data_IF_726788797364
#
_entry.id   IF_726788797364
#
_cell.length_a   1.000
_cell.length_b   1.000
_cell.length_c   1.000
_cell.angle_alpha   90.00
_cell.angle_beta   90.00
_cell.angle_gamma   90.00
#
_symmetry.space_group_name_H-M   'P 1'
#
loop_
_entity.id
_entity.type
_entity.pdbx_description
1 polymer ?
#
# COMPACT_ATOMS: atom_id res chain seq x y z
N UNK A 1 -27.23 -45.30 25.45
CA UNK A 1 -26.61 -44.27 25.58
C UNK A 1 -25.69 -43.45 24.07
N UNK A 2 -26.98 -42.83 23.57
CA UNK A 2 -26.34 -42.05 22.73
C UNK A 2 -24.96 -40.60 23.05
N UNK A 3 -23.84 -40.76 22.69
CA UNK A 3 -22.86 -39.91 23.19
C UNK A 3 -23.46 -38.70 21.80
N UNK A 4 -24.09 -37.71 22.28
CA UNK A 4 -24.29 -36.20 21.63
C UNK A 4 -22.16 -35.87 21.84
N UNK A 5 -21.94 -35.83 20.82
CA UNK A 5 -20.35 -35.07 20.80
C UNK A 5 -20.98 -33.54 20.91
N UNK A 6 -20.82 -32.95 21.79
CA UNK A 6 -21.02 -31.89 22.17
C UNK A 6 -20.17 -30.54 21.48
N UNK A 7 -19.48 -30.99 20.73
CA UNK A 7 -18.61 -30.15 19.87
C UNK A 7 -19.30 -29.57 18.63
N UNK A 8 -19.77 -28.22 18.84
CA UNK A 8 -20.60 -27.52 17.69
C UNK A 8 -19.22 -27.34 16.16
N UNK A 9 -19.59 -28.01 15.59
CA UNK A 9 -18.96 -28.09 14.31
C UNK A 9 -18.12 -26.85 14.02
N UNK A 10 -16.70 -26.69 13.89
CA UNK A 10 -15.61 -25.82 13.29
C UNK A 10 -16.00 -25.04 11.99
N UNK A 11 -16.68 -23.92 12.27
CA UNK A 11 -17.03 -22.99 10.74
C UNK A 11 -16.57 -23.45 9.79
N UNK A 12 -16.53 -23.41 8.94
CA UNK A 12 -15.63 -23.61 7.56
C UNK A 12 -15.82 -22.03 6.36
N UNK A 13 -14.89 -21.98 6.17
CA UNK A 13 -14.57 -20.51 5.50
C UNK A 13 -13.87 -20.29 4.25
N UNK A 14 -14.36 -19.51 3.12
CA UNK A 14 -13.79 -19.52 1.82
C UNK A 14 -13.51 -17.95 1.73
N UNK A 15 -12.31 -18.03 1.65
CA UNK A 15 -10.72 -16.57 1.41
C UNK A 15 -11.51 -16.51 -0.29
N UNK A 16 -11.76 -15.70 -1.06
CA UNK A 16 -11.78 -15.10 -2.15
C UNK A 16 -10.39 -14.27 -2.13
N UNK A 17 -9.54 -14.52 -3.45
CA UNK A 17 -8.26 -13.62 -3.55
C UNK A 17 -6.96 -13.90 -2.57
N UNK A 18 -5.85 -14.17 -3.46
CA UNK A 18 -4.54 -14.49 -2.47
C UNK A 18 -3.65 -13.23 -2.37
N UNK A 19 -4.16 -11.71 -2.52
CA UNK A 19 -3.68 -10.58 -2.43
C UNK A 19 -3.22 -10.93 -1.11
N UNK A 20 -2.29 -9.66 -0.53
CA UNK A 20 -2.12 -9.03 0.93
C UNK A 20 -3.45 -9.17 1.78
N UNK A 21 -4.29 -8.64 1.49
CA UNK A 21 -5.61 -8.69 2.25
C UNK A 21 -6.23 -10.09 2.42
N UNK A 22 -6.45 -10.66 1.68
CA UNK A 22 -6.95 -12.34 1.72
C UNK A 22 -6.11 -13.32 2.22
N UNK A 23 -4.94 -13.07 2.27
CA UNK A 23 -3.48 -13.59 3.33
C UNK A 23 -3.99 -13.33 4.79
N UNK A 24 -3.71 -11.84 4.65
CA UNK A 24 -4.10 -11.70 6.21
C UNK A 24 -5.24 -11.93 6.71
N UNK A 25 -6.07 -11.87 6.23
CA UNK A 25 -7.66 -12.76 6.58
C UNK A 25 -7.74 -14.04 7.21
N UNK A 26 -7.24 -14.75 5.92
CA UNK A 26 -6.95 -16.05 6.08
C UNK A 26 -6.32 -17.02 7.13
N UNK A 27 -5.11 -16.25 7.59
CA UNK A 27 -3.69 -16.32 8.35
C UNK A 27 -4.59 -15.62 9.48
N UNK A 28 -5.49 -14.60 10.26
CA UNK A 28 -5.99 -14.53 11.41
C UNK A 28 -7.17 -15.57 12.06
N UNK A 29 -8.08 -16.10 10.38
CA UNK A 29 -9.16 -16.69 10.79
C UNK A 29 -8.61 -18.23 11.31
N UNK A 30 -7.57 -18.37 10.41
CA UNK A 30 -7.10 -20.12 10.78
C UNK A 30 -6.15 -19.89 12.27
N UNK A 31 -5.81 -18.59 12.53
CA UNK A 31 -5.31 -18.12 14.16
C UNK A 31 -6.12 -18.72 14.57
N UNK A 32 -7.42 -18.06 14.65
CA UNK A 32 -8.57 -17.98 15.27
C UNK A 32 -9.73 -19.95 15.41
N UNK A 33 -9.03 -20.67 14.36
CA UNK A 33 -9.14 -22.35 14.59
C UNK A 33 -10.15 -22.28 13.50
N UNK A 34 -10.85 -21.18 12.76
CA UNK A 34 -11.84 -21.91 11.70
C UNK A 34 -10.72 -22.77 10.61
N UNK A 35 -11.33 -23.24 10.01
CA UNK A 35 -11.32 -24.00 8.52
C UNK A 35 -11.56 -23.07 7.81
N UNK A 36 -10.02 -22.77 6.94
CA UNK A 36 -10.22 -22.04 6.19
C UNK A 36 -9.24 -22.51 4.07
N UNK A 37 -10.57 -22.04 3.46
CA UNK A 37 -10.07 -22.56 2.24
C UNK A 37 -9.85 -21.05 1.44
N UNK A 38 -8.27 -20.88 1.38
CA UNK A 38 -7.91 -19.73 0.07
C UNK A 38 -8.23 -20.12 -1.40
N UNK A 39 -8.61 -19.25 -2.11
CA UNK A 39 -9.10 -19.46 -3.79
C UNK A 39 -8.18 -18.20 -4.39
N UNK A 40 -7.14 -18.82 -5.36
CA UNK A 40 -6.03 -17.71 -5.80
C UNK A 40 -6.82 -18.36 -7.53
N UNK A 41 -7.17 -17.46 -8.47
CA UNK A 41 -7.21 -17.56 -9.65
C UNK A 41 -5.80 -17.82 -10.46
N UNK A 42 -4.65 -17.29 -10.15
CA UNK A 42 -3.28 -16.89 -10.72
C UNK A 42 -3.06 -18.19 -10.05
N UNK A 43 -1.15 -18.76 -10.59
CA UNK A 43 -0.77 -19.61 -10.12
C UNK A 43 0.36 -19.29 -9.05
N UNK A 44 0.31 -18.20 -8.59
CA UNK A 44 1.49 -17.59 -7.72
C UNK A 44 0.27 -16.31 -6.69
N UNK A 45 0.35 -16.43 -5.56
CA UNK A 45 -0.22 -15.78 -4.55
C UNK A 45 0.77 -14.21 -4.37
N UNK A 46 -0.12 -13.18 -3.45
CA UNK A 46 0.43 -12.15 -3.58
C UNK A 46 -0.12 -11.08 -4.06
N UNK A 47 -0.52 -11.24 -5.16
CA UNK A 47 -1.48 -9.60 -5.98
C UNK A 47 -0.98 -8.40 -6.64
N UNK A 48 -1.27 -7.94 -6.13
CA UNK A 48 -0.03 -6.39 -6.01
C UNK A 48 0.79 -6.05 -5.28
N UNK A 49 1.19 -7.03 -4.30
CA UNK A 49 2.19 -6.79 -3.23
C UNK A 49 3.50 -8.01 -3.59
N UNK A 50 3.23 -8.68 -5.20
CA UNK A 50 4.51 -9.44 -5.83
C UNK A 50 5.54 -8.58 -5.63
N UNK A 51 6.45 -9.20 -5.98
CA UNK A 51 8.07 -8.91 -6.22
C UNK A 51 9.34 -9.97 -7.37
N UNK A 52 9.31 -9.34 -8.23
CA UNK A 52 9.93 -10.21 -8.95
C UNK A 52 11.62 -10.45 -8.57
N UNK A 53 12.15 -11.80 -8.57
CA UNK A 53 13.28 -11.77 -8.62
C UNK A 53 14.02 -12.15 -9.81
N UNK A 54 15.19 -10.78 -10.51
CA UNK A 54 15.56 -11.29 -11.75
C UNK A 54 17.39 -11.07 -11.31
N UNK A 55 17.81 -11.90 -11.53
CA UNK A 55 19.10 -11.76 -11.38
C UNK A 55 19.11 -11.46 -9.44
N UNK A 56 18.88 -11.54 -9.17
CA UNK A 56 19.35 -11.37 -7.42
C UNK A 56 18.59 -9.76 -7.19
N UNK A 57 18.11 -9.03 -8.15
CA UNK A 57 17.48 -7.73 -8.13
C UNK A 57 16.36 -8.39 -7.45
N UNK A 58 15.24 -7.41 -6.67
CA UNK A 58 14.13 -7.54 -6.36
C UNK A 58 12.73 -6.39 -6.41
N UNK A 59 12.65 -6.59 -7.26
CA UNK A 59 11.42 -5.58 -7.70
C UNK A 59 9.73 -5.65 -7.65
N UNK A 60 8.98 -4.10 -7.08
CA UNK A 60 7.86 -4.68 -6.42
C UNK A 60 7.10 -4.28 -7.78
N UNK A 61 5.96 -4.56 -7.29
CA UNK A 61 5.13 -4.37 -8.62
C UNK A 61 4.51 -3.07 -8.17
N UNK A 62 5.32 -1.92 -8.72
CA UNK A 62 4.83 -0.47 -8.62
C UNK A 62 5.24 -0.11 -7.26
N UNK A 63 5.04 1.36 -6.53
CA UNK A 63 5.40 1.77 -5.22
C UNK A 63 4.75 0.85 -4.34
N UNK A 64 6.19 1.19 -3.39
CA UNK A 64 5.43 -0.20 -2.04
C UNK A 64 6.04 0.64 -0.83
N UNK A 65 5.61 1.59 0.15
CA UNK A 65 6.08 1.63 1.51
C UNK A 65 5.34 1.47 2.61
N UNK A 66 5.33 0.41 3.77
CA UNK A 66 5.23 0.10 4.81
C UNK A 66 4.66 0.99 6.20
N UNK A 67 3.71 2.05 6.37
CA UNK A 67 3.44 2.91 6.94
C UNK A 67 3.74 2.87 8.31
N UNK A 68 4.76 2.60 8.95
CA UNK A 68 4.71 1.89 10.47
C UNK A 68 3.57 2.72 11.68
N UNK A 69 3.08 3.31 11.07
CA UNK A 69 1.77 3.62 12.62
C UNK A 69 0.60 3.26 11.35
N UNK A 70 0.58 2.45 10.84
CA UNK A 70 -0.37 2.15 9.68
C UNK A 70 -1.10 0.97 10.26
N UNK A 71 -2.32 0.88 9.73
CA UNK A 71 -3.15 -0.76 10.29
C UNK A 71 -2.82 -1.76 9.69
N UNK A 72 -2.12 -1.41 7.93
CA UNK A 72 -1.17 -2.48 7.62
C UNK A 72 -0.04 -3.41 8.68
N UNK A 73 0.59 -2.73 8.55
CA UNK A 73 1.95 -2.53 9.96
C UNK A 73 1.23 -3.42 11.20
N UNK A 74 0.21 -2.92 11.96
CA UNK A 74 -0.55 -3.42 13.00
C UNK A 74 -0.27 -4.49 12.58
N UNK A 75 -1.38 -4.87 11.44
CA UNK A 75 -2.25 -6.23 11.56
C UNK A 75 -1.23 -7.27 10.98
N UNK A 76 -0.14 -6.97 10.04
CA UNK A 76 1.30 -7.68 10.08
C UNK A 76 2.07 -8.07 11.61
N UNK A 77 2.30 -7.22 12.32
CA UNK A 77 2.47 -7.14 13.63
C UNK A 77 1.52 -8.16 14.40
N UNK A 78 0.34 -8.05 14.55
CA UNK A 78 -0.50 -9.09 15.13
C UNK A 78 -0.33 -10.44 14.53
N UNK A 79 -0.39 -10.73 13.32
CA UNK A 79 -0.04 -11.85 12.57
C UNK A 79 1.34 -12.23 12.54
N UNK A 80 1.65 -11.90 13.67
CA UNK A 80 3.39 -12.26 13.89
C UNK A 80 4.55 -12.54 12.44
N UNK A 81 4.06 -11.75 11.65
CA UNK A 81 4.90 -11.32 10.17
C UNK A 81 5.82 -10.57 10.50
N UNK A 82 7.39 -10.83 10.52
CA UNK A 82 9.06 -10.36 10.65
C UNK A 82 8.90 -9.11 9.35
N UNK A 83 8.84 -7.94 10.00
CA UNK A 83 8.90 -7.00 9.48
C UNK A 83 10.62 -6.24 9.27
N UNK A 84 11.63 -6.94 8.68
CA UNK A 84 12.67 -6.81 8.42
C UNK A 84 13.10 -5.14 7.30
N UNK A 85 13.51 -4.51 7.56
CA UNK A 85 13.87 -3.38 5.79
C UNK A 85 14.27 -2.22 7.20
N UNK A 86 14.68 -0.95 6.47
CA UNK A 86 14.64 0.01 6.64
C UNK A 86 14.00 1.40 6.40
N UNK A 87 13.74 2.47 7.14
CA UNK A 87 13.20 3.69 6.42
C UNK A 87 14.21 4.66 5.35
N UNK A 88 13.84 5.21 4.25
CA UNK A 88 14.65 6.04 4.15
C UNK A 88 14.90 7.24 4.10
N UNK A 89 16.09 7.35 4.03
CA UNK A 89 17.31 8.77 4.61
C UNK A 89 15.90 9.43 4.20
N UNK A 90 16.29 10.81 4.64
CA UNK A 90 15.92 12.13 4.56
C UNK A 90 17.03 13.31 4.22
N UNK A 91 18.28 12.43 4.14
CA UNK A 91 19.17 13.53 3.71
C UNK A 91 19.53 13.52 2.07
N UNK A 92 19.56 14.42 1.34
CA UNK A 92 20.15 14.05 -0.27
C UNK A 92 19.08 13.76 -0.90
N UNK A 93 17.72 14.15 -0.58
CA UNK A 93 16.57 14.43 -1.55
C UNK A 93 16.53 15.33 -1.84
N UNK A 94 15.75 15.51 -3.40
CA UNK A 94 15.80 16.73 -4.22
C UNK A 94 14.05 16.71 -4.76
N UNK A 95 13.51 17.96 -4.50
CA UNK A 95 12.52 18.47 -5.83
C UNK A 95 13.16 18.62 -7.36
N UNK A 96 12.25 18.09 -7.89
CA UNK A 96 11.96 18.89 -9.42
C UNK A 96 10.96 19.52 -9.81
N UNK A 97 11.08 20.58 -10.08
CA UNK A 97 10.55 21.85 -10.40
C UNK A 97 11.19 22.68 -12.27
N UNK A 98 10.15 22.67 -12.80
CA UNK A 98 10.48 22.87 -14.00
C UNK A 98 12.19 22.50 -14.73
N UNK A 99 11.69 21.32 -14.89
CA UNK A 99 13.34 20.53 -14.67
C UNK A 99 14.46 21.15 -14.36
N UNK A 100 14.48 21.18 -13.44
CA UNK A 100 15.40 21.64 -12.27
C UNK A 100 15.56 21.10 -10.99
N UNK A 101 16.79 20.40 -10.17
CA UNK A 101 16.62 20.08 -9.56
C UNK A 101 17.28 21.05 -8.37
N UNK A 102 16.54 20.67 -6.93
CA UNK A 102 16.52 21.60 -5.93
C UNK A 102 16.81 20.68 -4.65
N UNK A 103 17.68 21.05 -3.77
CA UNK A 103 17.78 20.19 -1.99
C UNK A 103 16.81 20.44 -1.84
N UNK A 104 15.67 19.45 -1.61
CA UNK A 104 14.42 18.90 -0.41
C UNK A 104 15.15 19.34 0.78
N UNK A 105 14.71 20.22 1.36
CA UNK A 105 14.89 20.30 3.00
C UNK A 105 14.47 19.32 3.81
N UNK A 106 15.43 18.50 4.49
CA UNK A 106 15.00 17.27 5.42
C UNK A 106 15.26 18.08 6.65
N UNK A 107 15.86 19.28 6.83
CA UNK A 107 16.14 19.71 7.91
C UNK A 107 15.50 21.07 8.45
N UNK A 108 16.19 22.12 9.45
CA UNK A 108 15.55 23.84 9.06
C UNK A 108 16.70 24.18 8.81
N UNK A 109 18.22 23.99 9.03
CA UNK A 109 19.23 24.24 8.20
C UNK A 109 19.30 24.32 7.14
N UNK A 110 19.23 23.13 6.15
CA UNK A 110 18.64 22.96 5.01
C UNK A 110 17.28 23.52 4.21
N UNK A 111 16.78 24.34 5.18
CA UNK A 111 15.70 24.93 4.71
C UNK A 111 16.31 26.39 4.78
N UNK A 112 16.63 26.83 5.76
CA UNK A 112 17.74 28.16 5.67
C UNK A 112 18.46 28.40 4.59
N UNK A 113 18.97 27.30 4.23
CA UNK A 113 20.20 27.57 3.49
C UNK A 113 19.44 27.08 2.04
N UNK A 114 17.95 27.05 1.75
CA UNK A 114 17.65 26.06 0.29
C UNK A 114 17.29 27.50 -0.29
N UNK A 115 17.64 27.46 -1.82
CA UNK A 115 17.55 28.54 -3.35
C UNK A 115 16.07 28.26 -3.58
N UNK A 116 15.33 27.35 -3.20
CA UNK A 116 14.18 27.30 -3.71
C UNK A 116 13.18 27.73 -2.92
N UNK A 117 12.50 28.13 -1.99
CA UNK A 117 11.90 29.11 -0.79
C UNK A 117 12.69 30.28 -0.57
N UNK A 118 11.53 31.60 -0.76
CA UNK A 118 11.69 32.51 -0.61
C UNK A 118 11.94 33.19 1.21
N UNK A 119 12.30 33.66 1.34
CA UNK A 119 12.41 33.95 3.32
C UNK A 119 10.79 33.89 3.85
N UNK A 120 9.71 34.65 3.28
CA UNK A 120 8.38 34.46 3.50
C UNK A 120 7.96 32.58 3.58
N UNK A 121 8.55 32.41 2.25
CA UNK A 121 7.99 30.80 2.09
C UNK A 121 8.49 30.02 2.90
N UNK A 122 9.97 30.43 3.70
CA UNK A 122 10.54 29.53 4.63
C UNK A 122 9.50 29.67 5.85
N UNK A 123 8.91 31.22 6.48
CA UNK A 123 8.93 31.01 7.71
C UNK A 123 7.04 30.22 7.22
N UNK A 124 6.55 30.54 6.14
CA UNK A 124 5.32 30.02 6.21
C UNK A 124 5.25 28.25 6.56
N UNK A 125 6.47 27.85 6.15
CA UNK A 125 6.68 26.66 6.10
C UNK A 125 6.95 25.88 7.59
N UNK A 126 7.36 26.80 7.80
CA UNK A 126 7.59 26.22 9.54
C UNK A 126 6.62 26.15 10.04
N UNK A 127 5.75 27.42 10.11
CA UNK A 127 4.64 27.46 10.51
C UNK A 127 3.90 26.42 10.91
N UNK A 128 3.52 26.23 9.37
CA UNK A 128 2.91 25.10 9.37
C UNK A 128 3.40 23.51 9.80
N UNK A 129 4.55 22.80 9.33
CA UNK A 129 5.22 22.19 10.04
C UNK A 129 5.04 21.65 11.48
N UNK A 130 5.49 22.70 12.08
CA UNK A 130 5.05 22.97 13.57
C UNK A 130 3.91 22.68 14.45
N UNK A 131 2.64 23.05 12.99
CA UNK A 131 1.47 22.70 13.77
C UNK A 131 0.43 21.55 13.08
N UNK A 132 1.38 20.78 11.86
CA UNK A 132 0.57 20.12 11.08
C UNK A 132 0.37 18.81 11.82
N UNK A 133 0.78 18.48 12.70
CA UNK A 133 0.22 17.55 13.35
C UNK A 133 -0.65 17.84 14.18
N UNK A 134 -1.42 19.10 15.06
CA UNK A 134 -2.52 19.22 15.35
C UNK A 134 -3.72 19.33 14.76
N UNK A 135 -3.34 19.59 13.21
CA UNK A 135 -4.81 19.84 12.29
C UNK A 135 -5.99 18.37 12.76
N UNK A 136 -7.02 18.58 13.05
CA UNK A 136 -7.85 17.91 12.75
C UNK A 136 -8.65 17.34 11.97
N UNK A 137 -8.16 16.17 11.29
CA UNK A 137 -8.75 15.55 10.02
C UNK A 137 -9.70 15.60 10.20
N UNK A 138 -10.89 15.48 10.79
CA UNK A 138 -12.40 15.10 11.06
C UNK A 138 -13.26 16.35 10.46
N UNK A 139 -12.66 17.34 10.33
CA UNK A 139 -12.91 18.81 10.13
C UNK A 139 -12.69 18.76 8.83
N UNK A 140 -12.00 18.37 8.03
CA UNK A 140 -11.95 18.28 6.27
C UNK A 140 -12.37 17.54 5.70
N UNK A 141 -13.64 16.67 6.51
CA UNK A 141 -14.43 16.11 5.61
C UNK A 141 -15.11 16.56 4.26
N UNK A 142 -15.72 17.56 4.59
CA UNK A 142 -15.96 18.42 3.48
C UNK A 142 -15.36 19.15 2.21
N UNK A 143 -14.12 18.85 2.36
CA UNK A 143 -13.19 19.73 1.38
C UNK A 143 -12.50 18.10 0.50
N UNK A 144 -11.79 18.79 -0.74
CA UNK A 144 -11.32 18.26 -1.52
C UNK A 144 -9.94 18.65 -1.09
N UNK A 145 -8.64 17.43 -1.18
CA UNK A 145 -7.49 17.52 -0.82
C UNK A 145 -6.70 19.08 -1.71
N UNK A 146 -7.22 19.54 -2.89
CA UNK A 146 -7.30 20.49 -3.32
C UNK A 146 -7.75 22.14 -3.20
N UNK A 147 -8.28 21.85 -2.68
CA UNK A 147 -9.44 22.80 -1.69
C UNK A 147 -8.83 23.45 -0.15
N UNK A 148 -7.89 22.24 0.61
CA UNK A 148 -7.32 21.90 1.70
C UNK A 148 -5.96 22.33 1.64
N UNK A 149 -5.13 22.54 0.24
CA UNK A 149 -3.58 22.85 -0.12
C UNK A 149 -4.31 24.25 -0.64
N UNK A 150 -5.14 24.76 -0.96
CA UNK A 150 -5.17 26.18 -1.29
C UNK A 150 -5.81 26.72 0.18
N UNK A 151 -6.30 26.44 0.89
CA UNK A 151 -6.71 27.04 2.39
C UNK A 151 -5.07 27.19 2.88
N UNK A 152 -4.17 26.31 3.08
CA UNK A 152 -3.02 26.48 3.64
C UNK A 152 -1.88 27.29 3.32
N UNK A 153 -1.74 27.52 2.23
CA UNK A 153 -0.63 28.47 1.04
C UNK A 153 -1.27 29.39 0.43
N UNK A 154 -0.95 30.56 0.29
CA UNK A 154 -1.10 31.19 -0.81
C UNK A 154 -0.46 31.17 -1.98
N UNK A 155 1.38 31.20 -1.94
CA UNK A 155 2.26 30.49 -2.39
C UNK A 155 2.16 30.13 -3.00
N UNK A 156 2.40 30.12 -4.68
CA UNK A 156 2.43 28.73 -5.54
C UNK A 156 3.26 27.60 -5.08
N UNK A 157 4.79 28.12 -5.53
CA UNK A 157 5.69 26.79 -4.73
C UNK A 157 5.03 25.96 -3.43
N UNK A 158 4.71 26.63 -2.44
CA UNK A 158 4.23 25.44 -1.51
C UNK A 158 2.93 25.08 -1.25
N UNK A 159 2.08 25.35 -2.37
CA UNK A 159 0.98 24.63 -2.73
C UNK A 159 1.91 23.52 -3.66
N UNK A 160 2.41 23.65 -4.46
CA UNK A 160 2.70 22.46 -4.99
C UNK A 160 3.83 21.26 -4.57
N UNK A 161 4.39 22.26 -3.46
CA UNK A 161 5.12 21.03 -2.61
C UNK A 161 4.17 20.43 -1.43
N UNK A 162 3.05 21.05 -1.22
CA UNK A 162 1.99 20.45 -0.36
C UNK A 162 1.23 19.37 -1.09
N UNK A 163 0.88 19.22 -2.33
CA UNK A 163 0.11 18.81 -3.29
C UNK A 163 0.98 17.41 -3.67
N UNK A 164 2.48 17.92 -4.08
CA UNK A 164 3.82 16.93 -4.55
C UNK A 164 3.56 15.51 -3.22
N UNK A 165 3.42 16.32 -1.45
CA UNK A 165 3.79 15.19 -0.49
C UNK A 165 2.41 14.35 -0.48
N UNK A 166 1.33 15.11 -0.51
CA UNK A 166 -0.14 14.77 -0.74
C UNK A 166 -0.10 12.81 -1.33
N UNK A 167 0.57 14.20 -2.64
CA UNK A 167 0.34 12.77 -3.95
C UNK A 167 1.71 11.65 -3.47
N UNK A 168 2.74 11.77 -3.05
CA UNK A 168 4.00 11.27 -2.43
C UNK A 168 3.05 9.61 -1.22
N UNK A 169 2.41 10.28 -0.25
CA UNK A 169 2.22 9.80 0.01
C UNK A 169 0.80 8.74 0.33
N UNK A 170 -0.46 9.37 -1.02
CA UNK A 170 -1.42 8.40 -0.96
C UNK A 170 -1.54 7.53 -2.21
N UNK A 171 -0.65 7.92 -2.92
CA UNK A 171 -0.11 7.40 -4.19
C UNK A 171 -1.34 8.41 -5.35
N UNK A 172 -2.39 9.07 -4.97
CA UNK A 172 -3.24 9.88 -5.75
C UNK A 172 -3.06 11.42 -6.10
N UNK A 173 -2.84 11.16 -7.24
CA UNK A 173 -3.10 12.43 -8.47
C UNK A 173 -4.00 13.54 -8.43
N UNK A 174 -4.81 12.84 -8.67
CA UNK A 174 -6.56 13.68 -8.70
C UNK A 174 -6.88 14.49 -7.39
N UNK A 175 -6.53 15.29 -7.04
CA UNK A 175 -6.56 15.72 -5.30
C UNK A 175 -7.83 16.49 -5.69
N UNK A 176 -8.88 16.70 -6.54
CA UNK A 176 -9.70 17.38 -6.73
C UNK A 176 -11.05 16.13 -6.16
N UNK A 177 -10.49 15.31 -6.16
CA UNK A 177 -11.60 13.88 -6.24
C UNK A 177 -11.25 13.39 -4.87
N UNK A 178 -9.84 13.07 -4.25
CA UNK A 178 -9.15 12.85 -2.90
C UNK A 178 -10.20 13.75 -2.18
N UNK A 179 -10.60 13.09 -0.87
CA UNK A 179 -11.28 13.41 0.21
C UNK A 179 -10.00 14.30 0.98
N UNK A 180 -9.81 15.58 1.52
CA UNK A 180 -8.63 16.25 2.26
C UNK A 180 -8.24 15.54 3.73
N UNK A 181 -9.51 15.33 4.20
CA UNK A 181 -9.70 14.38 5.67
C UNK A 181 -8.58 13.01 5.19
N UNK A 182 -8.51 11.96 4.25
CA UNK A 182 -7.71 11.24 4.09
C UNK A 182 -6.40 11.76 4.03
N UNK A 183 -6.10 12.88 2.45
CA UNK A 183 -4.83 13.57 2.68
C UNK A 183 -4.46 13.37 4.45
N UNK A 184 -5.02 14.62 5.00
CA UNK A 184 -4.41 14.96 5.78
C UNK A 184 -3.71 13.49 7.22
N UNK A 185 -4.81 12.89 7.29
CA UNK A 185 -4.46 11.46 7.57
C UNK A 185 -3.12 10.67 7.65
N UNK A 186 -3.22 10.14 5.78
CA UNK A 186 -2.29 10.02 5.43
C UNK A 186 -0.51 10.83 5.68
N UNK A 187 -1.02 11.92 5.43
CA UNK A 187 0.31 12.92 5.49
C UNK A 187 0.44 12.94 7.05
N UNK A 188 -0.09 13.17 7.60
CA UNK A 188 0.32 12.79 9.33
C UNK A 188 0.95 11.70 9.93
N UNK A 189 0.42 10.64 9.31
CA UNK A 189 1.16 9.12 9.25
C UNK A 189 2.19 8.95 9.11
N UNK A 190 2.61 9.47 7.34
CA UNK A 190 3.96 9.46 6.69
C UNK A 190 4.45 10.62 7.51
N UNK A 191 4.78 11.54 8.27
CA UNK A 191 5.45 12.62 8.70
C UNK A 191 6.12 12.12 10.32
N UNK A 192 5.09 11.43 10.69
CA UNK A 192 5.08 11.44 12.17
C UNK A 192 6.46 9.98 12.34
N UNK A 193 5.90 9.03 11.60
CA UNK A 193 6.11 7.60 11.80
C UNK A 193 7.11 7.27 10.70
N UNK A 194 7.09 8.19 9.43
CA UNK A 194 7.57 7.53 8.38
C UNK A 194 6.81 6.13 7.23
N UNK A 195 8.00 5.46 6.98
CA UNK A 195 7.65 4.31 5.94
C UNK A 195 9.15 3.41 6.56
N UNK A 196 8.95 1.81 6.16
CA UNK A 196 9.71 1.10 5.95
C UNK A 196 9.53 0.61 4.86
N UNK A 197 10.91 0.25 3.96
CA UNK A 197 11.17 -0.19 2.69
C UNK A 197 11.38 -1.99 3.10
N UNK A 198 10.87 -2.69 2.81
CA UNK A 198 11.41 -4.27 3.11
C UNK A 198 12.25 -4.62 2.59
N UNK A 199 13.33 -5.00 3.33
CA UNK A 199 14.29 -6.67 3.06
C UNK A 199 13.40 -7.44 1.90
N UNK A 200 14.31 -7.74 1.13
CA UNK A 200 13.62 -8.89 -0.22
C UNK A 200 12.31 -8.13 -0.90
N UNK A 201 11.74 -7.36 -0.86
CA UNK A 201 10.79 -6.60 -0.84
C UNK A 201 9.28 -7.60 -0.78
N UNK A 202 8.37 -7.11 -1.26
CA UNK A 202 7.27 -7.32 -0.63
C UNK A 202 6.01 -8.54 -0.40
N UNK A 203 7.15 -9.33 -1.40
CA UNK A 203 6.84 -11.16 -1.92
C UNK A 203 7.32 -11.96 -0.15
N UNK A 204 8.00 -11.44 0.11
CA UNK A 204 8.79 -11.29 1.87
C UNK A 204 7.49 -11.58 2.83
N UNK A 205 6.52 -10.65 2.75
CA UNK A 205 5.34 -10.45 3.41
C UNK A 205 4.17 -11.82 3.04
N UNK A 206 3.86 -11.62 1.64
CA UNK A 206 3.09 -12.98 0.58
C UNK A 206 4.02 -14.33 1.55
N UNK A 207 4.95 -14.70 1.93
CA UNK A 207 6.09 -15.83 2.24
C UNK A 207 5.84 -16.06 3.31
N UNK A 208 6.11 -15.29 4.16
CA UNK A 208 5.45 -14.73 5.51
C UNK A 208 4.10 -15.30 6.02
N UNK A 209 3.31 -14.68 5.53
CA UNK A 209 1.51 -15.13 5.78
C UNK A 209 1.04 -16.28 5.22
N UNK A 210 1.63 -16.89 4.20
CA UNK A 210 1.76 -18.17 3.19
C UNK A 210 2.22 -18.87 4.25
N UNK A 211 3.25 -19.16 4.80
CA UNK A 211 3.97 -19.95 6.21
C UNK A 211 3.21 -20.01 7.04
N UNK A 212 2.90 -19.12 7.43
CA UNK A 212 1.60 -18.74 9.15
C UNK A 212 0.21 -19.78 8.70
N UNK A 213 -0.30 -19.03 8.01
CA UNK A 213 -1.48 -19.79 6.83
C UNK A 213 -1.32 -21.37 7.21
N UNK A 214 -0.33 -21.75 6.07
CA UNK A 214 -0.08 -23.51 6.43
C UNK A 214 0.37 -23.80 7.91
N UNK A 215 0.85 -23.48 8.37
CA UNK A 215 1.20 -23.78 9.44
C UNK A 215 -0.14 -24.02 10.98
N UNK A 216 -1.01 -23.20 10.63
CA UNK A 216 -2.29 -23.18 11.09
C UNK A 216 -3.42 -24.18 10.49
N UNK A 217 -2.91 -24.97 9.49
CA UNK A 217 -3.51 -26.15 8.18
C UNK A 217 -4.79 -24.96 7.34
N UNK A 218 -4.42 -23.93 7.37
CA UNK A 218 -5.06 -23.27 6.22
C UNK A 218 -4.97 -23.83 4.99
N UNK A 219 -5.96 -24.31 4.00
CA UNK A 219 -5.79 -24.71 2.32
C UNK A 219 -5.52 -23.78 1.99
N UNK A 220 -5.13 -23.95 0.60
CA UNK A 220 -5.18 -22.91 -0.34
C UNK A 220 -4.88 -23.54 -2.20
N UNK A 221 -6.07 -22.98 -2.87
CA UNK A 221 -5.90 -23.86 -4.46
C UNK A 221 -5.51 -22.31 -5.16
N UNK A 222 -4.57 -22.25 -5.33
CA UNK A 222 -3.95 -21.79 -6.79
C UNK A 222 -4.70 -22.60 -8.16
N UNK A 223 -4.93 -21.56 -8.87
CA UNK A 223 -4.99 -21.84 -10.69
C UNK A 223 -6.54 -22.15 -10.24
N UNK A 224 -7.37 -21.16 -9.44
CA UNK A 224 -8.77 -21.99 -9.29
C UNK A 224 -9.30 -20.64 -9.08
N UNK A 225 -10.33 -20.26 -10.24
CA UNK A 225 -10.91 -19.28 -10.33
C UNK A 225 -12.46 -19.14 -9.95
N UNK A 226 -12.72 -18.43 -9.05
CA UNK A 226 -13.96 -18.46 -8.24
C UNK A 226 -15.34 -17.97 -10.03
N UNK A 227 -16.21 -18.91 -9.92
CA UNK A 227 -16.54 -18.65 -11.35
C UNK A 227 -18.31 -18.35 -10.60
N UNK A 228 -19.04 -18.81 -9.39
CA UNK A 228 -20.41 -18.53 -8.95
C UNK A 228 -20.17 -18.31 -7.55
N UNK A 229 -20.64 -17.77 -6.59
CA UNK A 229 -21.15 -17.97 -5.16
C UNK A 229 -22.87 -17.47 -5.05
N UNK A 230 -22.93 -18.57 -3.95
CA UNK A 230 -24.55 -18.04 -4.23
C UNK A 230 -24.91 -18.83 -2.47
N UNK A 231 -26.27 -18.52 -2.01
CA UNK A 231 -26.92 -18.93 -0.86
C UNK A 231 -27.49 -20.30 -1.08
N UNK A 232 -26.69 -21.07 -0.14
CA UNK A 232 -28.04 -22.47 -0.74
C UNK A 232 -28.08 -23.04 0.79
N UNK A 233 -29.46 -23.70 1.46
CA UNK A 233 -29.27 -24.15 2.47
C UNK A 233 -28.75 -23.52 3.79
N UNK A 234 -28.82 -21.99 3.83
CA UNK A 234 -28.05 -21.55 4.97
C UNK A 234 -26.48 -21.95 4.79
N UNK A 235 -25.89 -22.07 4.02
CA UNK A 235 -24.37 -21.90 3.51
C UNK A 235 -24.18 -21.36 1.80
N UNK A 236 -23.07 -21.32 1.87
CA UNK A 236 -22.45 -20.83 1.21
C UNK A 236 -22.31 -21.24 -0.40
N UNK A 237 -22.08 -21.69 -1.11
CA UNK A 237 -21.95 -22.82 -2.35
C UNK A 237 -20.90 -22.19 -2.98
N UNK A 238 -19.72 -22.31 -3.20
CA UNK A 238 -18.86 -21.64 -4.46
C UNK A 238 -18.29 -22.59 -5.33
N UNK A 239 -18.67 -21.95 -6.70
CA UNK A 239 -18.27 -22.88 -7.80
C UNK A 239 -16.72 -22.11 -8.28
N UNK A 240 -16.27 -23.35 -8.78
CA UNK A 240 -14.88 -22.89 -9.15
C UNK A 240 -14.11 -23.78 -10.83
N UNK A 241 -13.43 -23.25 -11.41
CA UNK A 241 -12.42 -23.89 -12.41
C UNK A 241 -12.13 -25.15 -12.30
N UNK A 242 -12.09 -25.90 -10.89
CA UNK A 242 -11.49 -27.00 -10.70
C UNK A 242 -12.07 -28.15 -9.89
N UNK A 243 -13.38 -27.39 -9.17
CA UNK A 243 -13.96 -28.14 -8.22
C UNK A 243 -16.25 -27.79 -8.32
N UNK A 244 -16.78 -28.41 -9.56
CA UNK A 244 -18.20 -28.05 -9.59
C UNK A 244 -18.57 -27.41 -8.32
N UNK A 245 -18.74 -27.89 -7.09
CA UNK A 245 -19.13 -27.28 -6.22
C UNK A 245 -18.81 -27.55 -4.63
N UNK A 246 -18.17 -26.72 -3.55
CA UNK A 246 -17.99 -26.44 -2.60
C UNK A 246 -18.85 -25.78 -1.41
N UNK A 247 -19.14 -26.34 -0.08
CA UNK A 247 -19.93 -25.60 0.57
C UNK A 247 -19.18 -24.93 2.22
N UNK A 248 -19.32 -23.60 2.54
CA UNK A 248 -18.76 -22.87 3.22
C UNK A 248 -20.01 -22.32 4.11
N UNK A 249 -19.60 -21.72 5.84
CA UNK A 249 -20.98 -21.33 6.81
C UNK A 249 -20.58 -19.73 6.71
N UNK A 250 -19.09 -19.38 6.18
CA UNK A 250 -19.12 -17.69 5.66
C UNK A 250 -18.13 -17.77 3.99
N UNK A 251 -17.99 -16.44 3.36
CA UNK A 251 -17.13 -16.31 2.66
C UNK A 251 -16.73 -14.91 2.59
N UNK A 252 -15.26 -14.64 2.41
CA UNK A 252 -14.97 -13.39 2.43
C UNK A 252 -14.62 -13.40 1.02
N UNK A 253 -14.63 -11.92 0.15
CA UNK A 253 -14.20 -11.57 -0.78
C UNK A 253 -13.12 -10.36 -0.33
N UNK A 254 -11.81 -10.51 -0.98
CA UNK A 254 -10.43 -9.92 -1.07
C UNK A 254 -10.51 -9.89 -2.51
N UNK A 255 -11.16 -9.31 -3.24
CA UNK A 255 -11.03 -8.80 -4.66
C UNK A 255 -11.56 -7.57 -4.81
N UNK A 256 -11.07 -6.60 -5.57
CA UNK A 256 -11.67 -5.52 -6.63
C UNK A 256 -13.30 -5.86 -6.43
N UNK A 257 -14.05 -4.17 -6.20
CA UNK A 257 -15.45 -4.78 -6.15
C UNK A 257 -16.14 -5.12 -7.36
N UNK A 258 -15.48 -4.26 -8.31
CA UNK A 258 -15.75 -5.11 -9.87
C UNK A 258 -16.52 -6.39 -10.09
N UNK A 259 -15.08 -6.74 -9.28
CA UNK A 259 -14.87 -8.42 -9.52
C UNK A 259 -15.51 -9.27 -8.38
N UNK A 260 -16.26 -8.58 -7.38
CA UNK A 260 -17.52 -9.11 -6.34
C UNK A 260 -18.39 -9.21 -6.95
N UNK A 261 -18.93 -7.62 -7.72
CA UNK A 261 -20.13 -7.40 -8.12
C UNK A 261 -20.81 -9.04 -9.32
N UNK A 262 -19.80 -9.37 -9.67
CA UNK A 262 -19.55 -10.26 -10.70
C UNK A 262 -19.76 -11.74 -10.01
N UNK A 263 -19.31 -11.90 -8.71
CA UNK A 263 -19.38 -13.33 -7.76
C UNK A 263 -20.95 -13.31 -6.96
N UNK A 264 -21.31 -12.01 -6.63
CA UNK A 264 -22.40 -12.09 -5.72
C UNK A 264 -23.68 -11.52 -6.70
N UNK A 265 -24.40 -12.74 -7.62
CA UNK A 265 -25.34 -12.26 -8.06
C UNK A 265 -26.74 -11.84 -7.46
N UNK A 266 -27.00 -12.61 -6.26
CA UNK A 266 -28.05 -12.03 -5.59
C UNK A 266 -27.64 -11.09 -4.55
N UNK A 267 -26.86 -10.83 -4.50
CA UNK A 267 -26.46 -9.22 -3.48
C UNK A 267 -25.13 -8.44 -4.53
N UNK A 268 -26.78 -7.43 -5.15
CA UNK A 268 -25.79 -6.33 -5.09
C UNK A 268 -26.14 -5.54 -4.21
N UNK A 269 -25.17 -4.99 -3.13
CA UNK A 269 -25.10 -3.82 -2.79
C UNK A 269 -25.01 -2.93 -2.81
N UNK A 270 -25.42 -1.60 -2.77
CA UNK A 270 -25.02 -0.06 -3.68
C UNK A 270 -23.83 0.25 -2.68
N UNK A 271 -22.80 -0.05 -3.09
CA UNK A 271 -21.35 -0.12 -2.72
C UNK A 271 -20.95 1.57 -3.27
N UNK A 272 -20.76 2.44 -2.64
CA UNK A 272 -19.78 3.70 -3.40
C UNK A 272 -18.41 3.27 -4.87
N UNK A 273 -18.90 3.07 -5.48
CA UNK A 273 -17.40 3.25 -6.80
C UNK A 273 -16.72 4.06 -6.62
N UNK A 274 -15.63 3.81 -6.20
CA UNK A 274 -14.34 4.94 -6.45
C UNK A 274 -13.64 4.85 -8.02
N UNK A 275 -13.25 6.11 -8.10
CA UNK A 275 -12.62 5.99 -9.29
C UNK A 275 -11.20 5.55 -9.32
N UNK A 276 -10.56 4.82 -10.22
CA UNK A 276 -9.06 4.30 -9.83
C UNK A 276 -8.05 4.89 -10.47
N UNK A 277 -7.24 4.97 -9.75
CA UNK A 277 -5.83 5.70 -9.62
C UNK A 277 -4.55 4.38 -10.39
N UNK A 278 -4.16 5.31 -11.74
CA UNK A 278 -3.28 4.78 -12.46
C UNK A 278 -2.02 5.48 -12.22
N UNK A 279 -0.95 4.72 -12.44
CA UNK A 279 0.17 4.77 -12.42
C UNK A 279 1.17 3.90 -13.08
N UNK A 280 2.32 4.36 -13.72
CA UNK A 280 3.23 3.78 -14.05
C UNK A 280 4.73 3.55 -13.48
N UNK A 281 5.23 2.29 -13.11
CA UNK A 281 6.25 2.36 -12.53
C UNK A 281 7.58 2.12 -13.25
N UNK A 282 8.71 2.36 -13.36
CA UNK A 282 9.63 1.40 -13.98
C UNK A 282 10.78 1.09 -13.20
N UNK A 283 11.49 -0.07 -13.09
CA UNK A 283 12.31 -0.48 -11.99
C UNK A 283 13.52 -0.53 -12.62
N UNK A 284 15.09 -0.44 -12.25
CA UNK A 284 16.31 -0.32 -12.66
C UNK A 284 17.10 -0.90 -11.94
N UNK A 285 17.56 -2.53 -12.30
CA UNK A 285 18.86 -2.65 -11.65
C UNK A 285 20.29 -2.37 -11.94
N UNK A 286 20.85 -1.60 -11.42
CA UNK A 286 22.17 -0.85 -12.19
C UNK A 286 23.46 -1.67 -10.99
N UNK A 287 24.41 -1.68 -11.99
CA UNK A 287 25.96 -2.08 -11.39
C UNK A 287 26.21 -0.69 -10.47
N UNK A 288 26.14 0.45 -10.69
CA UNK A 288 26.78 1.26 -10.17
C UNK A 288 25.41 2.77 -10.83
N UNK A 289 25.54 3.54 -9.68
CA UNK A 289 24.62 4.77 -9.47
C UNK A 289 25.45 6.02 -10.21
N UNK A 290 25.44 6.43 -11.46
CA UNK A 290 26.13 7.43 -12.29
C UNK A 290 26.11 8.70 -11.09
N UNK A 291 24.99 9.11 -10.18
CA UNK A 291 25.24 9.83 -8.92
C UNK A 291 24.85 9.55 -8.00
N UNK A 292 26.09 9.15 -6.80
CA UNK A 292 25.24 7.61 -6.22
C UNK A 292 25.21 9.05 -4.70
N UNK A 293 24.99 10.03 -4.41
CA UNK A 293 24.71 10.97 -3.44
C UNK A 293 23.18 11.60 -3.90
N UNK A 294 22.48 11.19 -5.21
CA UNK A 294 20.85 11.85 -5.76
C UNK A 294 20.06 10.45 -5.12
N UNK A 295 19.65 10.02 -4.12
CA UNK A 295 19.23 8.91 -3.95
C UNK A 295 17.84 9.24 -4.16
N UNK A 296 16.94 10.29 -4.08
CA UNK A 296 15.18 10.84 -4.31
C UNK A 296 15.08 11.77 -4.47
N UNK A 297 14.13 11.99 -5.58
CA UNK A 297 13.35 12.78 -6.82
C UNK A 297 12.01 13.13 -6.46
N UNK A 298 11.47 14.22 -5.86
CA UNK A 298 9.98 14.62 -6.27
C UNK A 298 9.38 15.92 -6.81
N UNK A 299 8.89 15.05 -8.25
CA UNK A 299 8.55 16.61 -8.89
C UNK A 299 7.36 17.24 -8.23
N UNK A 300 7.64 18.50 -8.40
CA UNK A 300 6.31 19.29 -8.18
C UNK A 300 5.22 19.88 -9.08
N UNK A 301 5.84 20.20 -9.91
CA UNK A 301 4.71 20.31 -11.46
C UNK A 301 4.70 19.89 -12.72
N UNK A 302 5.50 18.53 -12.64
CA UNK A 302 5.50 17.19 -13.00
C UNK A 302 4.75 15.41 -11.81
N UNK A 303 4.19 14.25 -12.53
CA UNK A 303 3.69 13.94 -11.34
C UNK A 303 4.60 12.61 -11.51
N UNK A 304 5.78 13.05 -10.85
CA UNK A 304 6.46 11.76 -10.26
C UNK A 304 7.52 11.79 -9.41
N UNK A 305 7.87 10.56 -8.92
CA UNK A 305 9.15 10.59 -8.37
C UNK A 305 10.05 9.52 -8.48
N UNK A 306 11.07 9.45 -8.03
CA UNK A 306 12.58 8.72 -8.28
C UNK A 306 12.99 7.91 -6.91
N UNK A 307 13.58 7.02 -6.56
CA UNK A 307 13.85 6.32 -5.34
C UNK A 307 15.21 5.33 -5.85
N UNK A 308 15.58 5.82 -4.83
CA UNK A 308 17.04 4.13 -5.09
C UNK A 308 16.68 4.03 -3.55
N UNK A 309 15.84 2.58 -3.79
CA UNK A 309 14.85 1.20 -3.11
C UNK A 309 16.09 0.72 -2.05
N UNK A 310 17.27 0.51 -2.88
CA UNK A 310 17.86 -0.58 -2.02
C UNK A 310 19.01 0.22 -1.55
N UNK A 311 19.28 1.77 -1.33
CA UNK A 311 20.10 2.53 -0.53
C UNK A 311 19.59 2.51 0.43
N UNK A 312 18.33 1.36 1.00
CA UNK A 312 17.26 1.35 2.50
C UNK A 312 17.04 0.25 2.56
N UNK A 313 17.09 -0.86 1.73
CA UNK A 313 16.61 -2.22 1.84
C UNK A 313 17.68 -3.06 0.99
N UNK A 314 17.72 -4.34 1.57
CA UNK A 314 18.65 -5.43 0.60
C UNK A 314 17.40 -5.88 -0.34
N UNK A 315 17.56 -4.93 -1.50
CA UNK A 315 17.13 -5.05 -2.95
C UNK A 315 17.23 -5.44 -3.81
N UNK A 316 18.72 -5.26 -4.01
CA UNK A 316 19.80 -5.80 -5.10
C UNK A 316 21.32 -6.02 -4.12
N UNK A 317 21.67 -7.25 -5.59
CA UNK A 317 22.79 -7.52 -4.81
C UNK A 317 23.96 -6.73 -4.18
N UNK A 318 25.26 -7.01 -3.81
CA UNK A 318 26.21 -6.31 -2.79
C UNK A 318 26.52 -5.20 -4.03
N UNK A 319 26.64 -4.23 -3.66
CA UNK A 319 26.93 -3.21 -4.47
C UNK A 319 26.16 -2.54 -5.38
N UNK A 320 25.62 -3.07 -6.06
CA UNK A 320 24.52 -2.91 -6.75
C UNK A 320 23.13 -2.13 -6.40
N UNK A 321 22.62 -1.28 -7.17
CA UNK A 321 21.61 -0.74 -7.05
C UNK A 321 20.11 -1.00 -7.52
N UNK A 322 19.00 -1.02 -7.09
CA UNK A 322 17.68 -0.78 -7.14
C UNK A 322 17.37 0.56 -7.27
N UNK A 323 16.60 0.95 -8.82
CA UNK A 323 16.05 1.98 -8.64
C UNK A 323 14.42 2.13 -9.43
N UNK A 324 13.73 3.00 -8.63
CA UNK A 324 12.50 2.95 -8.64
C UNK A 324 12.04 4.11 -9.55
N UNK A 325 11.55 4.96 -10.92
CA UNK A 325 10.64 5.62 -10.92
C UNK A 325 9.05 5.27 -11.30
N UNK A 326 8.40 6.09 -10.46
CA UNK A 326 6.90 6.38 -10.31
C UNK A 326 6.29 7.37 -10.97
N UNK A 327 5.61 7.08 -11.70
CA UNK A 327 4.77 8.50 -12.65
C UNK A 327 3.29 8.26 -12.61
N UNK A 328 2.86 9.05 -11.87
CA UNK A 328 1.26 9.51 -11.70
C UNK A 328 0.55 9.98 -13.03
N UNK A 329 -0.60 9.13 -13.24
CA UNK A 329 -1.44 9.66 -14.59
C UNK A 329 -2.51 10.09 -13.96
N UNK A 330 -3.29 11.03 -14.53
CA UNK A 330 -4.24 12.15 -14.79
C UNK A 330 -5.46 11.21 -14.73
#
# INVERSE_FOLDING_TARGET
MKNYSTEKPIPNVAVIGGGLAGLSSATRLSQSGYQVTLYEKSNTLGGRAKTANISGFHFNYGPHALYRGGSAYQTLDLLGVELNGAQPSLTKNYLSFENQLYVLPGNLWQLATSQFFSWQEKYHLVRWLANSQQIDANHLNHLSASEWVSQQFHHRRLKLWLTALIRLATYVNDLHTLSAEIACRQLQLSLRQGVLYLDEGWQKLVTELTKNFKHHKGEIKCKTAVSSIQPVDGLWQVESSSQKVARYNAILLALPYQECKKLLIPFKPDLPTGQSVHGVSWELGLSHLPKPKRLFALGLDNPYYFSVHSASAHLAPKSQHTVHVAKYLT
#
